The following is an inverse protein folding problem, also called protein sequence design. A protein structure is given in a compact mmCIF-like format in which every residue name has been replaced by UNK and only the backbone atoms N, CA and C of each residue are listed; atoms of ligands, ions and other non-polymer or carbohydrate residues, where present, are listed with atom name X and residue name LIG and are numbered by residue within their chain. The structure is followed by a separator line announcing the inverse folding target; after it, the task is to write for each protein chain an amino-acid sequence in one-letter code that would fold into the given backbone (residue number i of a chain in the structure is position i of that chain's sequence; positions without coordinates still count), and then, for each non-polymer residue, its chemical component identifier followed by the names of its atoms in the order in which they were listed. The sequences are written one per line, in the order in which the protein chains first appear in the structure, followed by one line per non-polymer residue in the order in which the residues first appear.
data_IF_683972442757
#
_entry.id   IF_683972442757
#
_cell.length_a   1.000
_cell.length_b   1.000
_cell.length_c   1.000
_cell.angle_alpha   90.00
_cell.angle_beta   90.00
_cell.angle_gamma   90.00
#
_symmetry.space_group_name_H-M   'P 1'
#
loop_
_entity.id
_entity.type
_entity.pdbx_description
1 polymer ?
#
# COMPACT_ATOMS: atom_id res chain seq x y z
N UNK A 1 18.30 10.95 -2.41
CA UNK A 1 18.03 11.56 -2.15
C UNK A 1 17.67 11.45 -1.12
N UNK A 2 18.18 11.17 -1.66
CA UNK A 2 17.89 11.29 -0.92
C UNK A 2 18.08 11.33 -0.61
N UNK A 3 18.64 11.05 -0.35
CA UNK A 3 18.35 11.50 0.23
C UNK A 3 18.56 11.77 0.70
N UNK A 4 18.73 11.97 0.23
CA UNK A 4 18.30 11.58 1.35
C UNK A 4 18.61 11.37 0.94
N UNK A 5 18.58 11.79 1.03
CA UNK A 5 18.70 11.82 1.69
C UNK A 5 18.81 12.21 1.35
N UNK A 6 19.07 12.08 1.78
CA UNK A 6 19.27 12.23 2.81
C UNK A 6 19.94 12.77 2.66
N UNK A 7 20.13 13.03 2.71
CA UNK A 7 20.88 13.38 3.67
C UNK A 7 20.97 13.72 3.94
N UNK A 8 21.02 13.38 3.79
CA UNK A 8 21.27 14.14 4.54
C UNK A 8 21.83 14.35 5.61
N UNK A 9 21.13 13.86 6.12
CA UNK A 9 21.54 13.66 7.06
C UNK A 9 22.53 13.26 7.15
N UNK A 10 23.03 13.51 7.96
CA UNK A 10 24.47 12.85 7.95
C UNK A 10 24.57 11.97 9.19
N UNK A 11 23.96 11.59 10.45
CA UNK A 11 24.51 10.62 10.81
C UNK A 11 23.67 9.45 10.59
N UNK A 12 24.40 8.46 10.47
CA UNK A 12 23.49 7.38 10.13
C UNK A 12 22.76 6.96 11.39
N UNK A 13 22.97 6.50 12.42
CA UNK A 13 22.44 6.40 13.61
C UNK A 13 21.10 7.31 13.72
N UNK A 14 20.86 8.18 13.64
CA UNK A 14 19.48 9.14 13.24
C UNK A 14 18.04 8.09 12.32
N UNK A 15 19.23 7.37 11.32
CA UNK A 15 18.00 6.99 10.81
C UNK A 15 17.57 5.93 11.10
N UNK A 16 18.50 5.79 11.42
CA UNK A 16 18.60 3.81 12.42
C UNK A 16 17.06 3.78 13.53
N UNK A 17 17.78 4.95 14.66
CA UNK A 17 17.16 5.03 15.29
C UNK A 17 15.52 5.26 15.49
N UNK A 18 15.10 4.85 14.65
CA UNK A 18 13.83 4.40 14.62
C UNK A 18 12.97 4.10 14.82
N UNK A 19 13.21 4.10 14.34
CA UNK A 19 11.66 4.30 14.16
C UNK A 19 11.41 2.70 13.38
N UNK A 20 11.75 1.76 13.70
CA UNK A 20 11.56 0.59 13.33
C UNK A 20 9.87 0.63 14.15
N UNK A 21 8.58 0.19 13.72
CA UNK A 21 7.39 0.29 13.62
C UNK A 21 6.68 -0.88 12.87
N UNK A 22 5.45 -1.54 13.11
CA UNK A 22 4.47 -2.32 12.59
C UNK A 22 4.14 -1.60 11.83
N UNK A 23 3.69 -0.34 11.80
CA UNK A 23 2.24 0.40 11.21
C UNK A 23 3.02 2.11 10.92
N UNK A 24 2.89 2.27 9.99
CA UNK A 24 3.27 4.17 9.75
C UNK A 24 1.96 4.43 9.33
N UNK A 25 2.10 6.19 9.29
CA UNK A 25 1.20 6.95 9.13
C UNK A 25 1.18 7.30 7.60
N UNK A 26 0.25 8.33 7.29
CA UNK A 26 0.57 8.57 5.75
C UNK A 26 1.56 10.21 6.07
N UNK A 27 2.88 9.36 5.44
CA UNK A 27 3.76 10.42 5.27
C UNK A 27 5.09 10.09 5.91
N UNK A 28 4.65 9.48 6.55
CA UNK A 28 6.08 8.67 7.35
C UNK A 28 6.72 7.61 6.40
N UNK A 29 8.11 7.70 6.52
CA UNK A 29 8.93 6.94 5.83
C UNK A 29 9.30 6.05 6.84
N UNK A 30 9.16 5.16 6.82
CA UNK A 30 10.32 3.43 7.38
C UNK A 30 11.93 4.27 7.46
N UNK A 31 12.92 3.29 8.32
CA UNK A 31 13.56 2.91 8.18
C UNK A 31 14.26 2.27 6.35
N UNK A 32 15.42 2.57 5.78
CA UNK A 32 15.42 1.97 4.44
C UNK A 32 15.63 0.90 4.58
N UNK A 33 14.85 0.12 3.97
CA UNK A 33 14.52 -1.38 3.71
C UNK A 33 13.34 -2.01 4.34
N UNK A 34 13.38 -1.60 5.34
CA UNK A 34 12.51 -2.14 6.33
C UNK A 34 10.95 -2.15 6.29
N UNK A 35 10.01 -3.12 6.10
CA UNK A 35 9.07 -3.67 5.78
C UNK A 35 8.50 -3.60 7.00
N UNK A 36 7.06 -2.68 6.99
CA UNK A 36 5.84 -2.49 8.20
C UNK A 36 5.30 -4.11 7.88
N UNK A 37 4.66 -4.59 8.90
CA UNK A 37 3.74 -5.70 9.40
C UNK A 37 2.47 -5.26 8.48
N UNK A 38 2.06 -4.44 8.76
CA UNK A 38 0.96 -3.60 8.58
C UNK A 38 1.20 -2.35 7.47
N UNK A 39 -0.24 -2.06 6.99
CA UNK A 39 -0.43 -0.57 6.34
C UNK A 39 -1.65 -0.45 6.01
N UNK A 40 -1.54 0.55 6.22
CA UNK A 40 -2.88 1.22 5.76
C UNK A 40 -3.41 1.35 4.11
N UNK A 41 -4.52 0.82 4.09
CA UNK A 41 -4.90 0.72 2.37
C UNK A 41 -6.75 0.90 2.51
N UNK A 42 -6.71 1.45 1.17
CA UNK A 42 -8.58 1.86 0.37
C UNK A 42 -8.51 0.51 0.69
N UNK A 43 -9.53 -0.26 1.38
CA UNK A 43 -10.19 -1.70 0.89
C UNK A 43 -11.59 -1.67 0.87
N UNK A 44 -11.86 -3.12 -0.05
CA UNK A 44 -13.45 -3.06 -0.82
C UNK A 44 -13.62 -4.29 0.16
N UNK A 45 -14.69 -4.29 0.57
CA UNK A 45 -15.27 -6.04 0.73
C UNK A 45 -16.49 -6.10 0.42
N UNK A 46 -16.84 -7.74 0.32
CA UNK A 46 -17.37 -8.00 -0.99
C UNK A 46 -19.41 -7.43 -0.36
N UNK A 47 -19.52 -7.36 1.38
CA UNK A 47 -20.12 -6.94 1.52
C UNK A 47 -20.69 -5.46 1.60
N UNK A 48 -19.76 -4.64 1.44
CA UNK A 48 -19.81 -3.20 0.82
C UNK A 48 -20.15 -2.84 -0.84
N UNK A 49 -20.24 -3.55 -1.45
CA UNK A 49 -20.02 -3.23 -3.00
C UNK A 49 -21.15 -2.21 -2.90
N UNK A 50 -20.99 -1.04 -3.29
CA UNK A 50 -21.68 -0.02 -3.95
C UNK A 50 -21.14 1.14 -4.32
N UNK A 51 -21.71 2.42 -3.57
CA UNK A 51 -20.97 3.76 -4.24
C UNK A 51 -19.66 3.91 -3.47
N UNK A 52 -18.49 3.94 -4.21
CA UNK A 52 -17.18 4.21 -3.87
C UNK A 52 -17.09 5.01 -2.37
N UNK A 53 -17.82 5.99 -2.13
CA UNK A 53 -17.45 6.38 -1.09
C UNK A 53 -18.15 5.84 0.33
N UNK A 54 -18.93 4.55 0.20
CA UNK A 54 -19.03 4.24 1.28
C UNK A 54 -18.34 2.67 0.88
N UNK A 55 -17.94 2.06 -0.25
CA UNK A 55 -17.20 0.97 -0.36
C UNK A 55 -16.09 0.89 -0.07
N UNK A 56 -15.09 1.71 -0.24
CA UNK A 56 -13.76 1.73 -0.36
C UNK A 56 -13.50 2.72 1.39
N UNK A 57 -13.06 1.91 2.18
CA UNK A 57 -12.75 2.78 3.59
C UNK A 57 -11.31 1.92 3.77
N UNK A 58 -10.48 2.74 4.75
CA UNK A 58 -9.09 2.73 4.79
C UNK A 58 -9.24 2.00 5.95
N UNK A 59 -8.75 0.79 6.00
CA UNK A 59 -8.05 -0.12 6.79
C UNK A 59 -6.87 -0.48 7.06
N UNK A 60 -6.41 -0.82 8.29
CA UNK A 60 -5.04 -2.00 8.42
C UNK A 60 -5.24 -2.76 8.11
N UNK A 61 -4.72 -3.14 7.32
CA UNK A 61 -4.06 -4.54 6.36
C UNK A 61 -2.60 -5.31 6.35
N UNK A 62 -2.16 -6.82 6.72
CA UNK A 62 -1.19 -6.94 6.53
C UNK A 62 -0.24 -6.66 4.97
N UNK A 63 0.35 -6.51 5.21
CA UNK A 63 1.84 -5.75 4.39
C UNK A 63 1.71 -7.29 3.41
N UNK A 64 1.64 -7.25 2.30
CA UNK A 64 2.29 -8.27 1.02
C UNK A 64 3.44 -8.58 1.04
N UNK A 65 3.79 -9.74 1.46
CA UNK A 65 5.10 -10.45 0.44
C UNK A 65 5.11 -10.07 -0.51
N UNK A 66 6.43 -10.52 -1.13
CA UNK A 66 6.90 -10.78 -2.60
C UNK A 66 7.43 -12.17 -2.60
N UNK A 67 6.73 -12.63 -4.16
CA UNK A 67 7.54 -14.23 -4.83
C UNK A 67 8.30 -13.60 -5.08
N UNK A 68 9.14 -14.65 -6.13
CA UNK A 68 10.03 -14.67 -6.24
C UNK A 68 10.53 -13.86 -7.86
N UNK A 69 9.87 -13.18 -8.33
CA UNK A 69 9.74 -12.39 -9.46
C UNK A 69 8.93 -11.10 -9.22
N UNK A 70 8.84 -10.76 -8.13
CA UNK A 70 7.62 -9.59 -7.48
C UNK A 70 8.68 -8.74 -7.20
N UNK A 71 8.49 -7.23 -6.78
CA UNK A 71 8.90 -6.43 -6.21
C UNK A 71 7.68 -5.86 -5.19
N UNK A 72 8.04 -5.36 -3.93
CA UNK A 72 7.68 -4.69 -3.33
C UNK A 72 8.03 -3.27 -3.20
N UNK A 73 6.86 -2.05 -3.09
CA UNK A 73 7.07 -1.13 -3.67
C UNK A 73 6.43 -0.17 -2.99
N UNK A 74 7.38 0.99 -1.86
CA UNK A 74 6.94 1.95 -1.25
C UNK A 74 6.33 2.92 -1.92
N UNK A 75 5.11 2.84 -1.58
CA UNK A 75 4.12 3.31 -3.13
C UNK A 75 4.36 5.51 -2.33
N UNK A 76 4.57 6.36 -3.31
CA UNK A 76 4.76 7.80 -3.33
C UNK A 76 3.27 8.29 -3.63
N UNK A 77 2.75 8.00 -4.47
CA UNK A 77 1.82 8.13 -5.74
C UNK A 77 1.18 7.14 -6.47
N UNK A 78 -0.36 7.31 -6.37
CA UNK A 78 -1.22 6.58 -7.33
C UNK A 78 -2.10 7.34 -7.85
N UNK A 79 -2.58 6.85 -9.23
CA UNK A 79 -3.44 7.47 -10.29
C UNK A 79 -5.11 7.03 -9.87
N UNK A 80 -5.74 7.68 -9.68
CA UNK A 80 -7.34 7.24 -9.86
C UNK A 80 -7.88 6.74 -11.00
N UNK A 81 -8.42 6.02 -11.42
CA UNK A 81 -9.09 5.64 -12.08
C UNK A 81 -10.32 5.10 -12.25
N UNK A 82 -11.09 4.91 -13.34
CA UNK A 82 -12.58 4.89 -13.14
C UNK A 82 -12.94 3.41 -12.82
N UNK A 83 -11.92 2.38 -12.96
CA UNK A 83 -11.79 0.88 -12.72
C UNK A 83 -12.22 1.30 -11.36
N UNK A 84 -11.68 1.93 -10.75
CA UNK A 84 -12.19 2.00 -9.00
C UNK A 84 -13.68 1.83 -8.44
N UNK A 85 -14.12 2.63 -9.38
CA UNK A 85 -15.81 2.64 -9.32
C UNK A 85 -16.16 1.36 -9.82
N UNK A 86 -15.72 1.02 -10.63
CA UNK A 86 -16.55 -0.69 -11.04
C UNK A 86 -15.76 -1.46 -9.87
N UNK A 87 -15.22 -1.38 -9.07
CA UNK A 87 -14.09 -2.51 -8.10
C UNK A 87 -15.04 -2.40 -7.27
N UNK A 88 -15.17 -1.12 -6.54
CA UNK A 88 -16.01 -0.66 -5.91
C UNK A 88 -17.57 -1.13 -5.60
N UNK A 89 -18.61 -1.09 -7.16
CA UNK A 89 -19.89 -1.34 -7.04
C UNK A 89 -19.58 -2.68 -7.40
N UNK A 90 -19.09 -3.80 -7.75
CA UNK A 90 -19.33 -5.00 -8.01
C UNK A 90 -19.25 -5.61 -9.15
N UNK A 91 -19.10 -4.56 -10.40
CA UNK A 91 -20.24 -4.50 -11.81
C UNK A 91 -18.91 -4.02 -12.72
N UNK A 92 -18.96 -5.02 -13.92
CA UNK A 92 -19.73 -5.88 -14.15
C UNK A 92 -19.30 -7.19 -13.51
N UNK A 93 -18.35 -7.04 -13.09
CA UNK A 93 -17.88 -8.82 -12.10
C UNK A 93 -17.17 -8.21 -11.05
N UNK A 94 -17.27 -8.68 -9.83
CA UNK A 94 -16.74 -8.53 -8.64
C UNK A 94 -15.60 -8.94 -8.45
N UNK A 95 -14.75 -8.33 -8.23
CA UNK A 95 -13.48 -8.57 -8.03
C UNK A 95 -13.61 -10.17 -7.13
N UNK A 96 -14.35 -10.25 -5.62
CA UNK A 96 -14.10 -11.39 -5.14
C UNK A 96 -14.68 -12.81 -5.81
N UNK A 97 -15.33 -12.64 -6.97
CA UNK A 97 -15.30 -14.07 -8.07
C UNK A 97 -14.04 -14.23 -8.69
N UNK A 98 -13.37 -12.98 -8.45
CA UNK A 98 -11.74 -13.48 -9.23
C UNK A 98 -10.92 -14.24 -8.37
N UNK A 99 -10.57 -13.59 -7.12
CA UNK A 99 -9.82 -14.30 -6.00
C UNK A 99 -10.70 -14.05 -5.05
N UNK A 100 -9.95 -14.98 -3.83
CA UNK A 100 -10.58 -15.52 -2.32
C UNK A 100 -10.38 -15.03 -1.36
N UNK A 101 -9.42 -13.61 -1.68
CA UNK A 101 -9.00 -12.82 -0.36
C UNK A 101 -10.50 -12.08 0.34
N UNK A 102 -10.51 -11.72 1.50
CA UNK A 102 -11.52 -11.41 2.19
C UNK A 102 -11.68 -9.53 2.22
N UNK A 103 -10.54 -9.24 1.20
CA UNK A 103 -10.80 -8.05 0.96
C UNK A 103 -10.06 -7.46 -0.41
N UNK A 104 -10.45 -6.64 -1.01
CA UNK A 104 -9.14 -6.19 -2.26
C UNK A 104 -9.53 -4.36 -1.64
N UNK A 105 -7.61 -4.35 -2.17
CA UNK A 105 -6.80 -3.22 -2.39
C UNK A 105 -7.50 -2.47 -3.56
N UNK A 106 -8.01 -1.06 -3.13
CA UNK A 106 -8.21 -0.39 -4.34
C UNK A 106 -7.23 0.18 -5.58
N UNK A 107 -7.24 0.14 -6.77
CA UNK A 107 -6.55 1.03 -7.53
C UNK A 107 -5.70 -0.23 -8.15
N UNK A 108 -5.20 0.18 -9.38
CA UNK A 108 -4.22 -0.49 -10.13
C UNK A 108 -2.88 0.87 -10.61
N UNK A 109 -2.83 1.56 -10.50
CA UNK A 109 -1.53 2.24 -10.33
C UNK A 109 -1.03 2.28 -9.19
N UNK A 110 0.47 2.18 -9.35
CA UNK A 110 1.46 2.58 -8.25
C UNK A 110 2.49 3.80 -9.10
N UNK A 111 3.52 4.31 -8.23
CA UNK A 111 4.54 5.02 -8.60
C UNK A 111 4.98 4.84 -7.04
N UNK A 112 6.61 4.69 -6.97
CA UNK A 112 7.80 4.60 -6.08
C UNK A 112 9.20 4.33 -5.73
N UNK A 113 9.07 3.97 -4.95
CA UNK A 113 10.97 3.00 -4.77
C UNK A 113 10.57 1.51 -4.39
N UNK A 114 11.32 0.70 -5.41
CA UNK A 114 11.65 -0.37 -4.54
C UNK A 114 12.08 -0.62 -3.57
N UNK A 115 11.25 -1.37 -2.35
CA UNK A 115 11.62 -1.19 -1.45
C UNK A 115 12.22 -3.02 -0.52
N UNK A 116 11.31 -3.83 -1.69
CA UNK A 116 11.82 -5.10 -1.56
C UNK A 116 11.94 -5.76 -2.52
N UNK A 117 12.70 -6.89 -3.10
CA UNK A 117 12.82 -7.67 -4.16
C UNK A 117 12.69 -8.65 -3.76
N UNK A 118 11.93 -9.95 -4.16
CA UNK A 118 11.52 -11.15 -4.27
C UNK A 118 12.72 -11.86 -4.83
#
# INVERSE_FOLDING_TARGET
MSEATAAATTDPDAQVEGDFKDLYEIGEIPPLGHVPKNMYAWAIRRERHGPPEDAMQVEVVETPDVDSHEVLILVMAAGVNYNGVWAALGIPLSVFDVHKEPYHVAGSDASGIVWKVG
#
